data_IF_254595007066
#
_entry.id   IF_254595007066
#
_cell.length_a   1.000
_cell.length_b   1.000
_cell.length_c   1.000
_cell.angle_alpha   90.00
_cell.angle_beta   90.00
_cell.angle_gamma   90.00
#
_symmetry.space_group_name_H-M   'P 1'
#
loop_
_entity.id
_entity.type
_entity.pdbx_description
1 polymer ?
#
# COMPACT_ATOMS: atom_id res chain seq x y z
N UNK A 1 8.45 0.08 19.53
CA UNK A 1 8.72 1.36 18.59
C UNK A 1 7.68 1.01 17.76
N UNK A 2 6.99 1.94 17.11
CA UNK A 2 5.72 2.05 16.66
C UNK A 2 5.70 1.87 15.17
N UNK A 3 5.61 1.06 14.25
CA UNK A 3 5.58 1.48 12.59
C UNK A 3 4.61 1.65 12.02
N UNK A 4 4.59 2.74 10.97
CA UNK A 4 3.13 2.73 10.22
C UNK A 4 3.54 3.40 8.90
N UNK A 5 2.47 3.40 8.48
CA UNK A 5 2.01 4.00 6.73
C UNK A 5 1.87 5.20 6.56
N UNK A 6 2.29 6.29 6.21
CA UNK A 6 1.51 7.30 5.31
C UNK A 6 0.65 7.15 4.27
N UNK A 7 -0.39 6.77 3.75
CA UNK A 7 -1.15 6.12 2.65
C UNK A 7 -1.78 7.67 2.33
N UNK A 8 -1.02 8.13 1.04
CA UNK A 8 -1.11 9.19 0.06
C UNK A 8 -1.83 9.07 -1.28
N UNK A 9 -1.95 9.93 -2.42
CA UNK A 9 -2.78 9.47 -3.65
C UNK A 9 -3.52 10.11 -3.38
N UNK A 10 -3.67 10.43 -5.14
CA UNK A 10 -4.98 11.22 -6.10
C UNK A 10 -6.39 10.55 -5.60
N UNK A 11 -7.27 11.32 -5.60
CA UNK A 11 -8.89 11.32 -5.62
C UNK A 11 -9.07 10.03 -6.41
N UNK A 12 -9.83 8.89 -5.65
CA UNK A 12 -10.07 7.87 -6.15
C UNK A 12 -8.59 6.34 -6.40
N UNK A 13 -7.44 6.97 -6.29
CA UNK A 13 -6.53 6.06 -6.53
C UNK A 13 -6.65 4.75 -5.50
N UNK A 14 -7.46 4.72 -4.63
CA UNK A 14 -7.66 3.63 -4.19
C UNK A 14 -7.80 3.44 -2.42
N UNK A 15 -7.13 4.40 -1.79
CA UNK A 15 -6.39 4.56 -0.66
C UNK A 15 -6.93 3.91 0.19
N UNK A 16 -8.28 4.56 1.06
CA UNK A 16 -8.99 3.33 1.96
C UNK A 16 -9.57 2.06 1.59
N UNK A 17 -9.44 1.48 0.42
CA UNK A 17 -9.65 0.05 -0.92
C UNK A 17 -8.65 -0.22 0.45
N UNK A 18 -7.49 0.05 -0.17
CA UNK A 18 -5.96 -0.56 0.25
C UNK A 18 -5.60 -0.60 1.49
N UNK A 19 -6.72 0.62 2.80
CA UNK A 19 -6.36 0.70 4.69
C UNK A 19 -7.05 -0.74 4.40
N UNK A 20 -8.19 -1.15 4.05
CA UNK A 20 -8.92 -1.98 4.41
C UNK A 20 -8.73 -3.59 4.05
N UNK A 21 -7.75 -3.60 2.73
CA UNK A 21 -7.73 -5.07 2.01
C UNK A 21 -6.36 -5.38 3.21
N UNK A 22 -5.40 -4.51 3.83
CA UNK A 22 -4.27 -5.13 4.05
C UNK A 22 -4.74 -4.79 6.23
N UNK A 23 -5.47 -4.51 6.72
CA UNK A 23 -6.77 -4.41 7.38
C UNK A 23 -7.18 -6.13 7.76
N UNK A 24 -7.27 -6.42 6.58
CA UNK A 24 -7.76 -8.02 6.24
C UNK A 24 -6.69 -8.70 6.32
N UNK A 25 -5.64 -8.34 5.28
CA UNK A 25 -4.48 -9.19 5.25
C UNK A 25 -3.98 -9.61 7.31
N UNK A 26 -3.54 -8.85 7.63
CA UNK A 26 -2.89 -8.59 8.98
C UNK A 26 -4.04 -9.03 9.77
N UNK A 27 -4.94 -9.30 10.28
CA UNK A 27 -5.82 -10.23 10.58
C UNK A 27 -5.92 -11.53 10.35
N UNK A 28 -5.74 -11.79 9.16
CA UNK A 28 -5.61 -13.07 8.78
C UNK A 28 -4.38 -13.74 9.13
N UNK A 29 -2.75 -12.80 8.68
CA UNK A 29 -1.72 -13.45 8.98
C UNK A 29 -1.70 -13.07 10.87
N UNK A 30 -2.87 -12.81 11.97
CA UNK A 30 -2.47 -12.71 13.26
C UNK A 30 -1.39 -11.42 13.52
N UNK A 31 -0.88 -10.62 12.59
CA UNK A 31 -0.17 -9.48 12.79
C UNK A 31 -1.30 -8.20 13.23
N UNK A 32 -0.87 -7.38 14.30
CA UNK A 32 -1.70 -6.64 15.02
C UNK A 32 -1.31 -5.34 13.90
N UNK A 33 -2.79 -4.32 13.90
CA UNK A 33 -2.96 -3.13 13.13
C UNK A 33 -3.91 -2.07 13.15
N UNK A 34 -3.57 -1.20 13.19
CA UNK A 34 -4.56 0.24 13.47
C UNK A 34 -4.46 0.52 12.52
N UNK A 35 -5.74 1.18 12.10
CA UNK A 35 -5.89 2.22 10.90
C UNK A 35 -6.47 3.70 11.58
N UNK A 36 -6.26 4.65 11.60
CA UNK A 36 -6.54 6.16 11.90
C UNK A 36 -6.74 6.84 10.36
N UNK A 37 -8.39 7.40 10.78
CA UNK A 37 -8.59 8.06 9.14
C UNK A 37 -8.64 9.79 9.67
N UNK A 38 -7.70 10.31 8.56
CA UNK A 38 -7.32 11.33 8.44
C UNK A 38 -8.16 12.13 7.84
N UNK A 39 -8.71 11.59 6.64
CA UNK A 39 -9.72 12.31 5.98
C UNK A 39 -11.37 12.72 6.60
N UNK A 40 -11.20 13.48 6.52
CA UNK A 40 -12.57 14.62 7.12
C UNK A 40 -13.39 14.71 6.55
N UNK A 41 -13.43 14.35 5.16
CA UNK A 41 -14.91 14.37 4.42
C UNK A 41 -15.10 12.25 4.16
N UNK A 42 -14.75 11.52 4.73
CA UNK A 42 -15.14 10.43 4.62
C UNK A 42 -16.39 10.10 5.66
N UNK A 43 -17.79 10.16 4.72
CA UNK A 43 -18.28 9.20 5.99
C UNK A 43 -18.46 8.17 5.82
N UNK A 44 -18.17 7.27 5.32
CA UNK A 44 -18.29 5.86 5.20
C UNK A 44 -16.94 5.42 4.96
N UNK A 45 -16.54 5.31 6.60
CA UNK A 45 -15.03 4.27 6.53
C UNK A 45 -15.59 2.81 6.20
N UNK A 46 -14.81 2.26 5.33
CA UNK A 46 -15.20 0.62 5.29
C UNK A 46 -14.55 -0.31 6.34
N UNK A 47 -13.07 0.16 6.97
CA UNK A 47 -12.77 -0.80 7.98
C UNK A 47 -12.95 0.08 9.29
N UNK A 48 -12.48 -0.81 10.60
CA UNK A 48 -12.75 -0.94 11.64
C UNK A 48 -11.40 0.34 12.06
N UNK A 49 -12.03 1.20 11.86
CA UNK A 49 -11.43 2.69 12.48
C UNK A 49 -10.86 2.75 14.38
N UNK A 50 -9.57 3.16 13.97
CA UNK A 50 -8.61 3.05 15.88
C UNK A 50 -9.18 4.41 16.02
N UNK A 51 -8.74 5.38 15.47
CA UNK A 51 -8.94 6.76 15.40
C UNK A 51 -9.23 7.47 14.17
N UNK A 52 -10.31 8.65 14.79
CA UNK A 52 -10.93 9.05 13.23
C UNK A 52 -10.87 10.66 13.40
N UNK A 53 -10.18 11.55 12.74
CA UNK A 53 -10.45 12.79 12.80
C UNK A 53 -11.92 13.59 12.78
N UNK A 54 -12.62 12.97 12.63
CA UNK A 54 -14.21 13.59 12.56
C UNK A 54 -14.61 13.48 13.69
N UNK A 55 -13.96 13.49 14.60
CA UNK A 55 -14.10 13.20 16.32
C UNK A 55 -13.76 14.57 16.72
N UNK A 56 -12.76 14.77 15.80
CA UNK A 56 -11.78 16.38 15.86
C UNK A 56 -12.39 17.31 15.41
N UNK A 57 -12.95 17.25 13.92
CA UNK A 57 -12.95 18.22 13.39
C UNK A 57 -13.56 17.84 11.92
N UNK A 58 -14.45 18.54 11.53
CA UNK A 58 -15.56 17.56 10.04
C UNK A 58 -15.27 18.48 8.77
N UNK A 59 -15.03 18.23 8.15
CA UNK A 59 -15.28 19.10 6.38
C UNK A 59 -16.81 19.89 6.33
N UNK A 60 -17.43 19.25 7.25
CA UNK A 60 -18.92 19.91 6.82
C UNK A 60 -18.91 21.42 8.01
N UNK A 61 -18.31 21.20 9.35
CA UNK A 61 -18.79 22.04 10.19
C UNK A 61 -17.62 23.25 9.88
N UNK A 62 -16.42 23.22 9.59
CA UNK A 62 -15.60 24.13 8.85
C UNK A 62 -15.85 24.46 8.10
N UNK A 63 -16.45 24.46 6.65
CA UNK A 63 -17.28 24.80 5.71
C UNK A 63 -18.74 25.72 5.57
N UNK A 64 -19.82 25.08 6.87
CA UNK A 64 -20.36 26.09 7.50
C UNK A 64 -20.03 27.55 8.39
N UNK A 65 -18.84 27.02 9.31
CA UNK A 65 -18.50 27.98 9.79
C UNK A 65 -17.71 29.28 9.52
N UNK A 66 -17.18 28.74 8.71
CA UNK A 66 -15.78 29.39 8.12
C UNK A 66 -16.14 30.34 6.36
N UNK A 67 -17.08 29.58 6.26
CA UNK A 67 -17.23 30.05 4.62
C UNK A 67 -16.66 29.08 3.24
N UNK A 68 -15.70 28.62 3.69
CA UNK A 68 -15.00 27.93 2.75
C UNK A 68 -15.52 27.26 1.95
N UNK A 69 -14.85 26.81 0.49
CA UNK A 69 -15.11 25.40 -0.35
C UNK A 69 -14.24 24.50 0.05
N UNK A 70 -14.78 23.32 -0.29
CA UNK A 70 -14.61 21.96 -0.05
C UNK A 70 -13.05 21.76 0.34
N UNK A 71 -12.16 22.06 -0.89
CA UNK A 71 -10.72 22.05 -0.89
C UNK A 71 -9.73 23.09 0.54
N UNK A 72 -10.31 24.34 0.33
CA UNK A 72 -10.23 25.17 1.45
C UNK A 72 -10.54 24.70 3.04
N UNK A 73 -11.58 23.85 3.34
CA UNK A 73 -11.64 23.39 4.08
C UNK A 73 -11.08 22.67 4.71
N UNK A 74 -11.31 21.42 3.63
CA UNK A 74 -10.23 20.20 3.84
C UNK A 74 -8.85 20.91 4.38
N UNK A 75 -7.67 21.74 3.60
CA UNK A 75 -6.87 22.45 3.85
C UNK A 75 -6.38 22.74 5.59
N UNK A 76 -7.70 23.99 5.91
CA UNK A 76 -8.07 24.18 7.02
C UNK A 76 -8.16 23.01 8.42
N UNK A 77 -8.87 21.88 7.94
CA UNK A 77 -8.95 20.70 8.47
C UNK A 77 -7.52 19.96 9.26
N UNK A 78 -6.74 19.90 8.08
CA UNK A 78 -5.02 19.64 8.20
C UNK A 78 -4.39 20.18 9.03
N UNK A 79 -4.86 22.19 8.76
CA UNK A 79 -3.99 23.07 9.80
C UNK A 79 -4.29 22.92 11.53
N UNK A 80 -5.73 22.31 11.30
CA UNK A 80 -6.42 22.05 12.83
C UNK A 80 -5.86 21.12 13.32
N UNK A 81 -5.74 20.06 12.26
CA UNK A 81 -5.02 18.50 13.39
C UNK A 81 -3.92 18.95 13.60
N UNK A 82 -2.85 19.52 12.53
CA UNK A 82 -1.75 20.11 13.26
C UNK A 82 -1.44 20.78 14.48
N UNK A 83 -2.17 22.19 14.07
CA UNK A 83 -2.48 22.97 15.54
C UNK A 83 -2.79 21.90 17.00
N UNK A 84 -3.73 21.43 16.56
CA UNK A 84 -4.20 19.90 17.94
C UNK A 84 -3.80 18.96 18.06
N UNK A 85 -2.11 18.96 17.53
CA UNK A 85 -1.50 17.20 17.60
C UNK A 85 -1.30 16.61 18.57
N UNK A 86 -1.44 17.31 19.46
CA UNK A 86 -1.55 16.93 21.07
C UNK A 86 -2.66 15.32 20.93
N UNK A 87 -4.01 16.05 20.67
CA UNK A 87 -4.84 15.20 20.40
C UNK A 87 -4.62 13.73 19.64
N UNK A 88 -3.82 13.81 18.58
CA UNK A 88 -3.88 12.82 18.18
C UNK A 88 -2.60 11.93 19.14
N UNK A 89 -1.74 12.64 19.49
CA UNK A 89 -0.28 11.88 20.18
C UNK A 89 -1.07 10.89 21.31
N UNK A 90 -2.19 11.92 22.00
CA UNK A 90 -2.40 10.59 23.16
C UNK A 90 -3.54 10.00 22.67
N UNK A 91 -4.28 9.93 21.57
CA UNK A 91 -4.59 8.56 20.75
C UNK A 91 -4.19 7.93 20.29
N UNK A 92 -2.38 7.48 19.91
CA UNK A 92 -1.80 6.82 19.45
C UNK A 92 -1.11 6.07 20.82
N UNK A 93 -1.05 7.39 21.59
CA UNK A 93 -0.24 6.19 22.94
C UNK A 93 -1.25 4.83 23.90
N UNK A 94 -2.53 5.48 23.45
CA UNK A 94 -3.52 4.34 24.25
C UNK A 94 -3.34 3.14 22.99
N UNK A 95 -2.92 3.03 22.16
CA UNK A 95 -3.00 2.00 21.07
C UNK A 95 -1.48 0.96 21.53
N UNK A 96 -0.76 1.27 22.19
CA UNK A 96 0.31 0.82 22.70
C UNK A 96 1.54 0.94 21.53
N UNK A 97 3.01 0.68 22.58
CA UNK A 97 4.18 1.14 22.13
C UNK A 97 4.59 0.19 20.66
N UNK A 98 4.07 -0.98 20.28
CA UNK A 98 4.54 -1.73 19.00
C UNK A 98 3.27 -1.93 18.03
N UNK A 99 2.93 -0.58 18.17
CA UNK A 99 1.38 -0.61 17.45
C UNK A 99 2.10 -0.46 15.91
N UNK A 100 1.20 -1.39 14.49
CA UNK A 100 1.56 -1.07 13.47
C UNK A 100 0.42 -0.18 13.05
N UNK A 101 1.07 0.87 12.42
CA UNK A 101 -0.32 1.68 12.55
C UNK A 101 -0.75 2.41 10.79
N UNK A 102 -1.46 2.47 10.40
CA UNK A 102 -2.34 3.40 8.50
C UNK A 102 -2.35 4.53 9.22
N UNK A 103 -1.96 5.27 8.36
CA UNK A 103 -2.97 6.87 8.33
C UNK A 103 -3.54 6.98 7.18
N UNK A 104 -4.51 7.06 6.82
CA UNK A 104 -5.39 7.07 5.82
C UNK A 104 -5.43 8.54 5.63
N UNK A 105 -4.79 9.54 4.65
CA UNK A 105 -4.73 10.76 4.34
C UNK A 105 -5.69 11.28 3.31
N UNK A 106 -6.15 12.34 3.35
CA UNK A 106 -7.25 13.05 2.58
C UNK A 106 -6.92 12.91 0.87
N UNK A 107 -7.70 12.86 0.26
CA UNK A 107 -7.28 12.65 -1.27
C UNK A 107 -6.63 13.69 -2.02
N UNK A 108 -6.73 14.68 -1.45
CA UNK A 108 -6.29 16.13 -2.41
C UNK A 108 -5.19 15.91 -2.64
N UNK A 109 -4.38 16.10 -3.18
CA UNK A 109 -2.88 15.52 -3.78
C UNK A 109 -2.29 16.92 -3.02
N UNK A 110 -2.38 17.98 -3.21
CA UNK A 110 -2.05 19.25 -2.74
C UNK A 110 -1.65 18.83 -1.53
N UNK A 111 -2.13 18.62 -0.69
CA UNK A 111 -1.93 18.32 1.08
C UNK A 111 -0.58 17.57 0.90
N UNK A 112 -0.75 16.57 -0.10
CA UNK A 112 0.63 15.36 0.49
C UNK A 112 2.07 16.37 -0.73
N UNK A 113 1.80 17.17 -1.71
CA UNK A 113 3.13 17.66 -2.13
C UNK A 113 3.33 19.23 -2.10
N UNK A 114 2.32 19.96 -1.44
CA UNK A 114 2.56 21.37 -1.20
C UNK A 114 2.28 21.72 -0.20
N UNK A 115 1.63 21.37 0.39
CA UNK A 115 1.09 22.13 1.81
C UNK A 115 2.21 21.17 2.94
N UNK A 116 2.80 22.25 4.21
CA UNK A 116 3.39 22.30 4.98
C UNK A 116 2.66 20.86 6.25
N UNK A 117 1.39 21.27 6.53
CA UNK A 117 0.91 20.19 7.46
C UNK A 117 0.81 18.98 7.70
N UNK A 118 0.40 18.22 6.27
CA UNK A 118 1.37 17.04 6.43
C UNK A 118 2.37 16.88 6.83
N UNK A 119 3.50 17.59 5.85
CA UNK A 119 4.79 17.49 6.43
C UNK A 119 5.27 17.36 7.96
N UNK A 120 4.57 18.20 8.47
CA UNK A 120 5.01 19.06 10.07
C UNK A 120 4.07 18.21 10.79
N UNK A 121 2.44 17.07 10.23
CA UNK A 121 2.43 16.26 11.06
C UNK A 121 3.11 14.86 11.08
N UNK A 122 4.00 14.48 9.68
CA UNK A 122 4.98 13.71 10.07
C UNK A 122 6.01 13.89 10.66
N UNK A 123 6.69 15.01 10.64
CA UNK A 123 8.01 15.24 11.28
C UNK A 123 7.09 14.91 13.03
N UNK A 124 6.05 14.90 13.54
CA UNK A 124 5.85 15.29 14.96
C UNK A 124 5.67 13.87 15.18
N UNK A 125 5.22 12.84 14.25
CA UNK A 125 5.34 11.46 14.19
C UNK A 125 6.45 10.84 14.43
N UNK A 126 7.22 11.53 13.62
CA UNK A 126 9.13 10.81 13.78
C UNK A 126 9.55 10.81 15.11
N UNK A 127 9.69 12.20 15.74
CA UNK A 127 9.37 12.74 17.02
C UNK A 127 9.09 11.97 18.03
N UNK A 128 8.16 11.44 18.10
CA UNK A 128 7.06 10.14 18.72
C UNK A 128 7.61 8.91 18.44
N UNK A 129 8.76 8.62 17.43
CA UNK A 129 9.98 7.58 17.56
C UNK A 129 8.99 6.20 16.34
N UNK A 130 8.01 7.23 15.41
CA UNK A 130 7.13 6.31 14.58
C UNK A 130 8.57 5.75 13.53
N UNK A 131 8.50 4.89 13.43
CA UNK A 131 9.39 4.60 12.17
C UNK A 131 8.32 4.44 11.10
N UNK A 132 8.02 5.48 9.89
CA UNK A 132 6.73 5.86 8.94
C UNK A 132 7.67 4.94 7.33
N UNK A 133 7.17 4.97 6.55
CA UNK A 133 7.15 4.87 5.40
C UNK A 133 5.81 5.69 4.52
N UNK A 134 6.36 6.53 3.42
CA UNK A 134 5.13 6.72 2.80
C UNK A 134 4.39 5.88 1.26
N UNK A 135 2.87 5.76 1.56
CA UNK A 135 2.91 4.77 0.30
C UNK A 135 1.96 5.31 -0.83
N UNK A 136 2.29 5.89 -1.25
CA UNK A 136 1.68 6.56 -2.84
C UNK A 136 1.06 6.12 -3.57
N UNK A 137 -0.45 5.94 -3.77
CA UNK A 137 -0.98 4.80 -4.43
C UNK A 137 -1.39 5.95 -5.75
N UNK A 138 -0.98 6.09 -7.48
CA UNK A 138 -1.54 5.63 -8.38
C UNK A 138 -2.15 5.07 -9.07
N UNK A 139 -3.28 5.94 -9.79
CA UNK A 139 -3.97 4.61 -10.46
C UNK A 139 -3.57 4.12 -11.88
N UNK A 140 -3.56 2.60 -11.88
CA UNK A 140 -3.02 2.21 -13.31
C UNK A 140 -3.74 2.66 -14.38
N UNK A 141 -4.88 3.79 -14.38
CA UNK A 141 -5.31 4.10 -15.95
C UNK A 141 -4.10 5.55 -16.29
N UNK A 142 -3.35 6.08 -15.36
CA UNK A 142 -2.52 7.11 -15.60
C UNK A 142 -1.42 6.40 -16.36
N UNK A 143 -1.04 5.40 -17.04
CA UNK A 143 0.06 4.98 -17.88
C UNK A 143 -0.63 4.83 -19.51
N UNK A 144 -2.23 4.88 -19.20
CA UNK A 144 -2.19 4.36 -20.19
C UNK A 144 -2.22 5.82 -21.49
N UNK A 145 -1.81 6.43 -21.17
CA UNK A 145 -1.71 8.20 -21.66
C UNK A 145 0.41 8.64 -21.15
N UNK A 146 0.91 9.22 -22.20
CA UNK A 146 2.23 9.33 -21.97
C UNK A 146 2.25 11.34 -20.95
N UNK A 147 0.88 11.41 -21.81
CA UNK A 147 1.27 12.82 -20.96
C UNK A 147 0.96 12.49 -19.46
N UNK A 148 -0.36 11.86 -19.11
CA UNK A 148 -0.65 11.74 -17.76
C UNK A 148 0.41 10.85 -17.28
N UNK A 149 0.64 9.98 -17.92
CA UNK A 149 2.19 9.33 -17.00
C UNK A 149 3.23 10.31 -16.37
N UNK A 150 3.80 10.90 -17.38
CA UNK A 150 4.77 12.26 -17.08
C UNK A 150 4.14 13.16 -15.67
N UNK A 151 3.09 13.34 -15.87
CA UNK A 151 2.43 14.27 -14.75
C UNK A 151 2.46 13.48 -13.69
N UNK A 152 1.91 11.91 -13.75
CA UNK A 152 2.44 10.95 -11.94
C UNK A 152 3.63 10.90 -11.54
N UNK A 153 4.76 11.04 -12.64
CA UNK A 153 6.08 11.01 -12.49
C UNK A 153 6.74 12.00 -11.73
N UNK A 154 6.11 13.48 -12.00
CA UNK A 154 6.35 14.87 -11.62
C UNK A 154 6.01 14.89 -9.97
N UNK A 155 4.35 14.29 -10.30
CA UNK A 155 3.99 14.69 -9.04
C UNK A 155 4.10 13.55 -7.59
N UNK A 156 5.24 12.55 -8.30
CA UNK A 156 5.46 11.24 -7.21
C UNK A 156 6.77 11.92 -7.23
N UNK A 157 7.10 12.03 -7.83
CA UNK A 157 9.16 12.98 -7.31
C UNK A 157 8.22 13.83 -6.14
N UNK A 158 7.61 14.72 -6.70
CA UNK A 158 7.14 16.35 -5.67
C UNK A 158 7.35 15.48 -4.47
N UNK A 159 6.19 14.64 -4.51
CA UNK A 159 5.75 14.18 -2.65
C UNK A 159 6.94 13.49 -2.17
N UNK A 160 8.04 12.60 -3.02
CA UNK A 160 8.71 12.10 -2.48
C UNK A 160 10.04 13.26 -1.71
N UNK A 161 10.18 14.11 -2.55
CA UNK A 161 11.00 15.91 -1.82
C UNK A 161 10.07 16.31 -0.84
N UNK A 162 8.78 16.43 -0.70
CA UNK A 162 7.84 17.40 0.39
C UNK A 162 8.34 16.48 1.31
N UNK A 163 7.87 15.21 1.64
CA UNK A 163 7.55 14.16 3.02
C UNK A 163 8.72 13.61 3.59
N UNK A 164 9.88 13.19 2.59
CA UNK A 164 11.02 12.70 3.40
C UNK A 164 11.15 11.75 4.11
N UNK A 165 10.23 10.81 3.39
CA UNK A 165 10.05 9.63 4.13
C UNK A 165 10.75 8.32 3.29
N UNK A 166 10.75 7.27 3.43
CA UNK A 166 11.21 5.82 2.56
C UNK A 166 9.96 5.86 1.71
N UNK A 167 9.92 6.12 0.96
CA UNK A 167 8.74 6.13 -0.33
C UNK A 167 8.73 5.13 -1.37
N UNK A 168 7.55 4.61 -1.48
CA UNK A 168 7.06 3.40 -2.21
C UNK A 168 5.95 4.07 -2.97
N UNK A 169 6.19 4.48 -3.93
CA UNK A 169 5.19 4.42 -5.46
C UNK A 169 4.18 3.63 -5.60
N UNK A 170 3.15 3.43 -5.33
CA UNK A 170 2.08 2.32 -6.21
C UNK A 170 1.43 2.17 -6.93
N UNK A 171 1.51 1.35 -8.66
CA UNK A 171 0.44 1.87 -9.30
C UNK A 171 -0.61 0.82 -8.72
N UNK A 172 -1.44 1.25 -8.69
CA UNK A 172 -2.98 0.82 -8.02
C UNK A 172 -3.83 0.10 -8.37
N UNK A 173 -4.71 -0.93 -8.65
CA UNK A 173 -5.78 -1.45 -9.93
C UNK A 173 -5.25 -1.77 -10.96
N UNK A 174 -4.30 -2.73 -10.79
CA UNK A 174 -3.54 -2.95 -11.95
C UNK A 174 -4.40 -4.38 -12.72
N UNK A 175 -5.06 -4.77 -12.29
CA UNK A 175 -6.06 -5.67 -12.36
C UNK A 175 -7.34 -5.18 -13.51
N UNK A 176 -7.56 -3.70 -13.39
CA UNK A 176 -8.02 -3.15 -14.32
C UNK A 176 -7.61 -2.76 -15.68
N UNK A 177 -6.14 -2.85 -16.22
CA UNK A 177 -5.63 -2.00 -16.96
C UNK A 177 -5.89 -2.97 -18.09
N UNK A 178 -5.78 -3.81 -18.37
CA UNK A 178 -6.83 -3.89 -19.91
C UNK A 178 -8.66 -3.66 -20.03
N UNK A 179 -8.87 -2.92 -19.20
CA UNK A 179 -10.72 -2.32 -19.25
C UNK A 179 -9.64 -0.59 -19.90
N UNK A 180 -9.05 -0.49 -19.54
CA UNK A 180 -8.35 0.95 -19.77
C UNK A 180 -7.76 1.24 -20.97
N UNK A 181 -7.29 0.52 -21.51
CA UNK A 181 -6.86 0.53 -23.06
C UNK A 181 -5.25 -0.67 -23.56
N UNK A 182 -5.12 -0.48 -24.84
CA UNK A 182 -3.48 -1.24 -25.10
C UNK A 182 -2.43 -0.14 -24.25
N UNK A 183 -1.51 -0.99 -23.74
CA UNK A 183 -0.60 -0.20 -23.41
C UNK A 183 0.55 0.00 -24.39
N UNK A 184 1.45 0.90 -24.66
CA UNK A 184 2.33 1.13 -25.86
C UNK A 184 3.44 0.37 -25.11
N UNK A 185 3.86 -0.21 -24.22
CA UNK A 185 4.89 -0.88 -23.50
C UNK A 185 4.32 -1.64 -22.49
N UNK A 186 5.56 -2.67 -22.51
CA UNK A 186 5.43 -3.45 -20.99
C UNK A 186 5.26 -2.69 -19.71
N UNK A 187 4.51 -3.45 -18.70
CA UNK A 187 4.61 -2.63 -17.26
C UNK A 187 6.13 -2.51 -17.03
N UNK A 188 7.12 -3.37 -17.06
CA UNK A 188 8.27 -3.14 -16.40
C UNK A 188 8.74 -1.50 -17.01
N UNK A 189 8.23 -1.32 -17.71
CA UNK A 189 8.71 0.53 -18.58
C UNK A 189 8.02 1.39 -17.96
N UNK A 190 6.80 0.99 -17.08
CA UNK A 190 6.09 2.29 -16.35
C UNK A 190 6.78 1.94 -15.10
N UNK A 191 6.51 0.70 -14.16
CA UNK A 191 7.08 0.62 -12.95
C UNK A 191 8.82 0.91 -12.62
N UNK A 192 10.00 0.62 -13.53
CA UNK A 192 11.17 1.03 -13.34
C UNK A 192 11.23 2.61 -13.72
N UNK A 193 11.02 2.65 -14.45
CA UNK A 193 10.97 4.43 -14.86
C UNK A 193 12.20 4.90 -15.44
N UNK A 194 12.58 3.99 -16.63
CA UNK A 194 14.13 4.13 -17.64
C UNK A 194 13.58 4.04 -18.46
N UNK A 195 14.51 4.83 -19.05
CA UNK A 195 14.83 5.42 -20.62
C UNK A 195 13.48 5.56 -21.22
N UNK A 196 12.95 7.00 -20.61
CA UNK A 196 11.62 7.99 -20.82
C UNK A 196 11.25 8.23 -22.24
N UNK A 197 12.74 8.12 -22.78
CA UNK A 197 13.26 8.82 -24.22
C UNK A 197 12.24 7.99 -25.38
N UNK A 198 11.80 7.03 -24.66
CA UNK A 198 10.75 6.35 -25.89
C UNK A 198 9.53 6.90 -25.90
N UNK A 199 9.15 7.91 -24.84
CA UNK A 199 7.67 8.17 -24.87
C UNK A 199 7.87 10.18 -26.11
N UNK A 200 9.12 10.26 -26.40
CA UNK A 200 9.16 11.42 -27.35
C UNK A 200 8.27 11.41 -28.23
N UNK A 201 7.89 10.25 -29.05
CA UNK A 201 7.44 10.15 -30.24
C UNK A 201 5.56 10.10 -29.44
N UNK A 202 4.88 9.60 -28.91
CA UNK A 202 4.01 9.57 -28.48
C UNK A 202 3.93 11.40 -27.98
N UNK A 203 4.35 11.94 -27.27
CA UNK A 203 4.42 12.94 -26.61
C UNK A 203 4.34 14.33 -27.81
N UNK A 204 5.27 14.05 -28.80
CA UNK A 204 5.82 15.17 -29.56
C UNK A 204 4.48 14.97 -30.76
N UNK A 205 3.94 14.05 -30.73
CA UNK A 205 2.44 13.29 -31.67
C UNK A 205 1.46 14.79 -31.29
N UNK A 206 1.26 15.30 -29.87
CA UNK A 206 0.12 15.89 -29.31
C UNK A 206 0.75 16.84 -29.69
N UNK A 207 1.96 17.39 -29.52
CA UNK A 207 2.38 18.47 -28.90
C UNK A 207 3.88 19.12 -29.47
N UNK A 208 3.89 19.09 -30.53
CA UNK A 208 5.20 19.52 -31.18
C UNK A 208 6.90 20.49 -30.55
N UNK A 209 5.43 21.45 -30.51
CA UNK A 209 6.36 22.75 -29.46
C UNK A 209 6.53 22.31 -28.69
N UNK A 210 6.04 21.82 -27.60
CA UNK A 210 6.52 21.24 -25.92
C UNK A 210 7.51 19.99 -26.05
N UNK A 211 7.87 19.50 -27.21
CA UNK A 211 9.05 18.44 -27.38
C UNK A 211 10.33 18.79 -26.24
N UNK A 212 10.87 20.03 -26.60
CA UNK A 212 12.11 20.55 -25.94
C UNK A 212 11.77 20.05 -24.21
N UNK A 213 10.93 20.63 -23.56
CA UNK A 213 10.29 20.92 -22.05
C UNK A 213 9.77 19.24 -22.03
N UNK A 214 9.44 18.60 -22.93
CA UNK A 214 8.60 16.88 -22.54
C UNK A 214 10.07 16.19 -22.42
N UNK A 215 11.33 16.50 -23.03
CA UNK A 215 12.55 15.71 -22.84
C UNK A 215 12.83 16.02 -21.82
N UNK A 216 13.34 17.48 -21.75
CA UNK A 216 14.30 18.15 -20.32
C UNK A 216 13.28 17.22 -19.18
N UNK A 217 11.94 17.29 -19.17
CA UNK A 217 11.25 16.90 -17.81
C UNK A 217 11.59 15.30 -17.93
N UNK A 218 11.46 14.51 -18.66
CA UNK A 218 12.25 13.33 -18.80
C UNK A 218 13.24 13.23 -17.87
N UNK A 219 14.42 13.83 -18.80
CA UNK A 219 15.50 13.94 -18.15
C UNK A 219 16.10 13.95 -16.36
N UNK A 220 15.25 15.21 -16.35
CA UNK A 220 14.97 15.55 -14.82
C UNK A 220 14.89 14.02 -13.67
N UNK A 221 13.51 13.05 -14.46
CA UNK A 221 12.53 11.88 -13.73
C UNK A 221 13.82 10.95 -13.63
N UNK A 222 14.66 11.41 -14.37
CA UNK A 222 15.75 9.67 -15.03
C UNK A 222 16.73 9.97 -13.98
N UNK A 223 16.97 11.26 -14.23
CA UNK A 223 18.51 11.97 -13.67
C UNK A 223 18.23 11.76 -12.19
N UNK A 224 17.95 11.87 -11.14
CA UNK A 224 17.08 11.63 -10.02
C UNK A 224 17.16 10.22 -9.58
N UNK A 225 16.55 9.33 -10.61
CA UNK A 225 16.85 8.20 -10.48
C UNK A 225 15.44 7.76 -9.20
N UNK A 226 15.05 8.55 -8.60
CA UNK A 226 14.14 7.87 -7.25
C UNK A 226 12.43 7.52 -7.70
N UNK A 227 12.20 7.80 -8.42
CA UNK A 227 10.81 7.54 -8.91
C UNK A 227 10.80 5.91 -9.82
N UNK A 228 10.24 5.04 -8.96
CA UNK A 228 9.90 3.75 -9.85
C UNK A 228 8.56 3.48 -8.89
N UNK A 229 7.76 2.28 -9.37
CA UNK A 229 6.89 1.70 -8.67
C UNK A 229 6.51 0.37 -8.52
N UNK A 230 6.09 0.21 -7.49
CA UNK A 230 5.57 -1.18 -7.31
C UNK A 230 4.25 -1.45 -7.89
N UNK A 231 3.45 -2.62 -8.28
CA UNK A 231 2.55 -3.52 -8.87
C UNK A 231 1.41 -3.40 -7.49
N UNK A 232 0.02 -3.08 -7.73
CA UNK A 232 -0.34 -3.03 -6.64
C UNK A 232 -2.37 -3.37 -7.09
N UNK A 233 -2.74 -5.00 -7.19
CA UNK A 233 -3.78 -5.59 -7.50
C UNK A 233 -4.54 -5.70 -5.58
N UNK A 234 -5.44 -4.83 -5.00
CA UNK A 234 -5.92 -5.14 -3.65
C UNK A 234 -6.83 -6.47 -3.51
N UNK A 235 -7.69 -7.16 -4.43
CA UNK A 235 -8.05 -8.70 -3.99
C UNK A 235 -7.15 -9.37 -3.91
N UNK A 236 -5.71 -9.35 -4.48
CA UNK A 236 -4.94 -10.03 -4.59
C UNK A 236 -3.91 -10.25 -3.54
N UNK A 237 -4.06 -11.70 -2.73
CA UNK A 237 -3.42 -11.58 -2.10
C UNK A 237 -1.57 -11.73 -1.67
N UNK A 238 -1.34 -12.12 -2.90
CA UNK A 238 0.34 -11.90 -3.05
C UNK A 238 0.93 -10.69 -3.60
N UNK A 239 0.21 -10.19 -4.34
CA UNK A 239 -0.14 -8.13 -4.68
C UNK A 239 0.68 -7.77 -3.18
N UNK A 240 -0.47 -7.66 -2.34
CA UNK A 240 -0.75 -7.45 -0.73
C UNK A 240 0.87 -7.90 0.10
N UNK A 241 1.13 -9.31 -0.24
CA UNK A 241 1.91 -9.65 0.80
C UNK A 241 3.23 -9.29 0.04
N UNK A 242 3.66 -8.92 -1.42
CA UNK A 242 4.81 -8.19 -1.94
C UNK A 242 5.22 -7.25 -1.74
N UNK A 243 3.74 -6.57 -1.44
CA UNK A 243 3.94 -4.87 -1.52
C UNK A 243 4.43 -4.79 0.11
N UNK A 244 3.30 -5.60 0.93
CA UNK A 244 3.48 -4.96 2.58
C UNK A 244 5.14 -5.68 2.86
N UNK A 245 6.02 -6.75 2.47
CA UNK A 245 7.55 -7.08 2.56
C UNK A 245 8.16 -5.77 2.25
N UNK A 246 7.96 -5.11 0.84
CA UNK A 246 8.80 -3.93 0.08
C UNK A 246 8.52 -2.75 1.68
N UNK A 247 7.72 -2.51 1.87
CA UNK A 247 7.12 -1.65 2.48
C UNK A 247 8.13 -2.12 4.16
N UNK A 248 7.81 -3.21 5.04
CA UNK A 248 8.68 -3.64 6.00
C UNK A 248 10.29 -3.76 5.78
N UNK A 249 10.89 -3.85 4.51
CA UNK A 249 12.10 -4.25 4.16
C UNK A 249 12.27 -2.16 4.68
N UNK A 250 11.38 -1.37 3.66
CA UNK A 250 12.07 0.11 3.92
C UNK A 250 11.36 0.88 5.24
N UNK A 251 10.78 0.35 5.83
CA UNK A 251 10.62 0.57 7.30
C UNK A 251 11.41 0.26 8.62
N UNK A 252 12.01 -0.91 8.19
CA UNK A 252 12.78 -1.51 8.85
C UNK A 252 12.02 -2.69 10.17
N UNK A 253 10.78 -2.99 9.62
CA UNK A 253 9.79 -3.53 10.56
C UNK A 253 9.74 -5.00 10.29
N UNK A 254 10.22 -5.63 11.59
CA UNK A 254 10.51 -7.46 11.33
C UNK A 254 9.22 -7.82 12.39
N UNK A 255 8.31 -8.30 11.75
CA UNK A 255 7.39 -8.94 12.40
C UNK A 255 7.39 -10.78 12.60
N UNK A 256 7.46 -10.77 14.02
CA UNK A 256 7.74 -12.14 14.71
C UNK A 256 6.38 -12.70 14.75
N UNK A 257 5.85 -13.62 14.48
CA UNK A 257 4.64 -14.37 14.71
C UNK A 257 4.91 -14.85 16.61
N UNK A 258 3.52 -14.72 17.10
CA UNK A 258 3.12 -15.58 18.20
C UNK A 258 3.51 -16.94 18.56
N UNK A 259 4.35 -17.50 19.36
CA UNK A 259 4.83 -19.30 19.11
C UNK A 259 3.59 -20.17 18.71
N UNK A 260 2.43 -19.51 19.05
CA UNK A 260 1.34 -20.37 18.89
C UNK A 260 0.63 -20.68 17.33
N UNK A 261 1.49 -19.73 16.17
CA UNK A 261 1.04 -19.68 15.08
C UNK A 261 1.44 -20.77 13.86
N UNK A 262 0.30 -21.07 13.58
CA UNK A 262 0.66 -22.19 12.71
C UNK A 262 1.95 -22.04 11.61
N UNK A 263 2.61 -22.38 11.48
CA UNK A 263 3.83 -22.46 10.96
C UNK A 263 3.66 -22.79 9.36
N UNK A 264 4.71 -22.12 8.19
CA UNK A 264 4.57 -22.87 6.83
C UNK A 264 5.66 -24.13 7.17
N UNK A 265 5.20 -24.81 6.12
CA UNK A 265 6.25 -26.08 6.06
C UNK A 265 7.51 -25.69 5.57
N UNK A 266 8.51 -26.14 6.33
CA UNK A 266 9.66 -26.27 6.12
C UNK A 266 10.61 -25.56 7.01
N UNK A 267 10.09 -24.70 8.17
CA UNK A 267 10.51 -24.35 8.91
C UNK A 267 11.55 -25.32 10.44
N UNK A 268 12.72 -25.07 10.20
CA UNK A 268 13.73 -26.03 10.73
C UNK A 268 13.46 -25.04 12.49
N UNK A 269 12.78 -25.55 13.79
CA UNK A 269 12.86 -25.25 15.16
C UNK A 269 14.02 -26.06 15.31
N UNK A 270 15.14 -24.40 15.54
CA UNK A 270 16.38 -24.91 16.60
C UNK A 270 16.16 -24.96 17.59
N UNK A 271 15.29 -26.39 18.22
CA UNK A 271 14.58 -26.28 19.66
C UNK A 271 16.33 -26.41 20.66
N UNK A 272 17.36 -26.96 20.27
CA UNK A 272 18.74 -27.30 21.29
C UNK A 272 19.27 -26.24 21.78
N UNK A 273 19.06 -24.79 21.20
CA UNK A 273 19.99 -23.73 21.39
C UNK A 273 19.10 -22.78 22.82
N UNK A 274 20.42 -21.96 24.06
CA UNK A 274 19.85 -21.48 24.83
C UNK A 274 18.93 -20.13 24.22
N UNK A 275 17.85 -19.46 24.93
CA UNK A 275 17.03 -18.41 24.06
C UNK A 275 17.81 -17.32 23.79
N UNK A 276 18.55 -16.48 24.43
CA UNK A 276 19.56 -15.70 24.12
C UNK A 276 20.18 -15.61 22.89
N UNK A 277 20.49 -16.96 22.64
CA UNK A 277 21.48 -17.28 20.90
C UNK A 277 20.74 -18.20 19.79
N UNK A 278 19.22 -18.01 20.30
CA UNK A 278 18.56 -18.08 19.08
C UNK A 278 18.49 -17.35 18.03
N UNK A 279 19.09 -17.32 16.82
CA UNK A 279 18.82 -16.85 15.74
C UNK A 279 17.22 -16.34 15.60
N UNK A 280 17.07 -15.42 15.44
CA UNK A 280 15.10 -15.33 15.55
C UNK A 280 15.26 -15.43 13.85
N UNK A 281 14.42 -16.57 13.48
CA UNK A 281 14.86 -17.69 12.43
C UNK A 281 13.18 -17.10 11.54
N UNK A 282 12.27 -16.25 12.23
CA UNK A 282 11.68 -15.45 11.52
C UNK A 282 12.24 -14.06 10.54
N UNK A 283 12.92 -13.16 11.69
CA UNK A 283 13.63 -11.93 11.17
C UNK A 283 14.99 -12.63 9.95
N UNK A 284 15.60 -14.39 10.27
CA UNK A 284 15.94 -14.63 9.28
C UNK A 284 15.73 -15.09 7.93
N UNK A 285 13.75 -15.76 7.96
CA UNK A 285 13.24 -15.70 6.71
C UNK A 285 12.80 -14.66 6.01
N UNK A 286 12.10 -13.30 6.78
CA UNK A 286 11.99 -12.38 6.49
C UNK A 286 13.43 -11.03 5.72
N UNK A 287 14.59 -11.27 5.99
CA UNK A 287 15.39 -10.67 5.30
C UNK A 287 16.33 -12.03 4.61
N UNK A 288 16.15 -12.63 4.65
CA UNK A 288 17.23 -13.87 3.97
C UNK A 288 16.43 -14.40 2.48
N UNK A 289 15.01 -14.49 3.04
CA UNK A 289 14.39 -14.54 1.55
C UNK A 289 14.78 -14.10 0.28
N UNK A 290 15.42 -13.52 0.17
CA UNK A 290 15.84 -12.77 -1.16
C UNK A 290 14.33 -12.23 -1.78
N UNK A 291 14.63 -11.47 -3.06
CA UNK A 291 13.33 -11.44 -3.69
C UNK A 291 13.10 -12.76 -4.21
N UNK A 292 11.55 -12.47 -3.91
CA UNK A 292 10.87 -13.90 -3.96
C UNK A 292 11.30 -14.67 -5.76
N UNK A 293 11.71 -15.37 -5.77
CA UNK A 293 12.55 -16.37 -7.19
C UNK A 293 10.59 -17.48 -6.51
N UNK A 294 9.63 -16.79 -6.98
CA UNK A 294 8.65 -17.69 -7.77
C UNK A 294 7.50 -16.91 -8.73
N UNK A 295 6.80 -17.60 -9.55
CA UNK A 295 5.96 -17.12 -9.92
C UNK A 295 5.03 -16.00 -9.38
N UNK A 296 5.04 -14.75 -9.24
CA UNK A 296 3.94 -13.47 -9.16
C UNK A 296 4.85 -12.62 -8.33
N UNK A 297 5.90 -12.60 -8.29
CA UNK A 297 6.75 -10.86 -7.91
C UNK A 297 7.38 -10.40 -8.51
N UNK A 298 7.49 -10.56 -9.75
CA UNK A 298 8.07 -10.13 -10.94
C UNK A 298 6.78 -9.66 -11.60
N UNK A 299 7.48 -8.15 -12.19
CA UNK A 299 6.65 -7.35 -12.86
C UNK A 299 6.34 -8.02 -14.35
N UNK A 300 6.73 -8.86 -15.07
CA UNK A 300 6.79 -10.11 -15.52
C UNK A 300 5.55 -10.81 -15.19
N UNK A 301 5.97 -11.00 -14.67
CA UNK A 301 4.43 -12.23 -14.19
C UNK A 301 3.33 -11.26 -13.93
N UNK A 302 3.62 -10.12 -13.44
CA UNK A 302 2.08 -9.19 -13.06
C UNK A 302 1.88 -8.98 -14.73
N UNK A 303 2.71 -8.58 -15.86
CA UNK A 303 2.10 -8.43 -17.45
C UNK A 303 1.81 -10.05 -17.76
N UNK A 304 2.17 -11.13 -17.88
CA UNK A 304 1.51 -12.16 -18.15
C UNK A 304 0.48 -11.91 -17.48
N UNK A 305 0.25 -12.27 -16.21
CA UNK A 305 -1.18 -12.12 -15.51
C UNK A 305 -2.04 -11.48 -15.79
N UNK A 306 -1.89 -10.21 -15.87
CA UNK A 306 -3.41 -8.98 -15.72
C UNK A 306 -2.86 -8.71 -17.42
N UNK A 307 -2.20 -8.51 -18.04
CA UNK A 307 -2.32 -8.04 -19.12
C UNK A 307 -1.93 -8.76 -20.65
N UNK A 308 -1.38 -9.86 -20.74
CA UNK A 308 -0.78 -10.67 -22.19
C UNK A 308 -1.91 -11.88 -21.99
N UNK A 309 -2.15 -12.51 -20.81
CA UNK A 309 -3.09 -13.97 -20.39
C UNK A 309 -4.16 -13.74 -19.53
N UNK A 310 -4.27 -12.82 -19.16
CA UNK A 310 -5.58 -12.92 -18.48
C UNK A 310 -6.84 -13.97 -18.31
N UNK A 311 -7.56 -14.20 -19.50
CA UNK A 311 -8.85 -14.67 -19.47
C UNK A 311 -8.44 -16.49 -18.66
N UNK A 312 -7.04 -16.76 -19.75
CA UNK A 312 -6.57 -18.36 -18.91
C UNK A 312 -6.08 -18.39 -17.71
N UNK A 313 -5.40 -17.16 -16.73
CA UNK A 313 -5.18 -17.15 -15.58
C UNK A 313 -6.19 -16.94 -14.74
N UNK A 314 -7.36 -16.15 -15.15
CA UNK A 314 -8.60 -16.43 -14.57
C UNK A 314 -9.26 -17.97 -14.21
N UNK A 315 -9.32 -18.72 -15.78
CA UNK A 315 -9.66 -19.78 -15.72
C UNK A 315 -9.39 -21.07 -14.77
N UNK A 316 -7.65 -20.97 -14.50
CA UNK A 316 -7.03 -21.15 -14.03
C UNK A 316 -7.43 -20.75 -12.32
N UNK A 317 -7.63 -19.73 -12.34
CA UNK A 317 -7.77 -19.64 -10.64
C UNK A 317 -9.05 -20.03 -9.72
N UNK A 318 -9.99 -20.29 -10.92
CA UNK A 318 -10.96 -20.78 -10.77
C UNK A 318 -11.27 -21.87 -10.73
N UNK A 319 -10.36 -22.68 -11.07
CA UNK A 319 -9.90 -24.00 -10.96
C UNK A 319 -9.34 -24.35 -9.87
N UNK A 320 -8.41 -23.46 -9.25
CA UNK A 320 -7.95 -23.56 -8.32
C UNK A 320 -8.67 -23.79 -7.16
N UNK A 321 -9.55 -22.45 -7.53
CA UNK A 321 -10.54 -22.20 -5.63
C UNK A 321 -11.41 -23.39 -5.71
N UNK A 322 -11.79 -23.83 -6.90
CA UNK A 322 -13.27 -25.08 -6.99
C UNK A 322 -12.01 -26.02 -5.92
N UNK A 323 -10.76 -26.60 -6.60
CA UNK A 323 -10.07 -27.70 -5.34
C UNK A 323 -9.82 -27.63 -4.44
N UNK A 324 -9.41 -26.22 -3.45
CA UNK A 324 -9.52 -25.44 -2.35
C UNK A 324 -10.41 -26.08 -2.02
N UNK A 325 -11.77 -25.43 -2.25
CA UNK A 325 -12.91 -25.20 -1.62
C UNK A 325 -13.66 -27.10 -1.59
N UNK A 326 -13.06 -27.58 -2.19
CA UNK A 326 -13.34 -29.53 -2.13
C UNK A 326 -12.73 -29.93 -1.04
N UNK A 327 -11.22 -29.47 -1.21
CA UNK A 327 -10.41 -30.06 -0.15
C UNK A 327 -10.58 -29.40 1.44
N UNK A 328 -11.42 -28.08 1.61
CA UNK A 328 -11.83 -27.57 2.91
C UNK A 328 -12.90 -28.37 3.35
N UNK A 329 -13.90 -28.63 1.87
CA UNK A 329 -15.06 -29.32 2.56
C UNK A 329 -15.19 -30.62 2.77
N UNK A 330 -13.93 -31.24 1.94
CA UNK A 330 -13.25 -32.52 2.27
C UNK A 330 -13.15 -32.91 3.95
N UNK A 331 -11.98 -31.99 4.72
CA UNK A 331 -11.38 -31.70 5.48
C UNK A 331 -13.02 -31.94 6.75
N UNK A 332 -13.32 -30.51 6.71
CA UNK A 332 -14.53 -30.74 7.44
C UNK A 332 -15.52 -31.97 7.23
N UNK A 333 -15.54 -32.36 6.09
CA UNK A 333 -16.27 -34.01 6.42
C UNK A 333 -15.75 -35.03 7.08
N UNK A 334 -14.57 -35.22 6.71
CA UNK A 334 -13.57 -36.07 7.74
C UNK A 334 -13.13 -35.66 9.09
N UNK A 335 -13.10 -34.00 9.95
CA UNK A 335 -13.85 -33.90 10.78
C UNK A 335 -14.78 -34.34 11.49
N UNK A 336 -16.29 -34.10 11.02
CA UNK A 336 -17.37 -34.42 11.61
C UNK A 336 -17.30 -35.80 11.49
N UNK A 337 -16.93 -36.44 10.95
CA UNK A 337 -16.92 -38.06 10.56
C UNK A 337 -16.26 -38.59 12.26
N UNK A 338 -14.74 -37.88 12.21
CA UNK A 338 -13.84 -38.62 13.34
C UNK A 338 -14.75 -37.73 14.70
N UNK A 339 -15.41 -37.01 14.80
CA UNK A 339 -16.20 -36.30 16.28
C UNK A 339 -16.78 -37.30 16.50
N UNK A 340 -17.88 -37.88 15.25
CA UNK A 340 -19.07 -39.29 15.18
C UNK A 340 -18.62 -40.17 15.94
N UNK A 341 -17.58 -40.83 15.01
CA UNK A 341 -16.89 -41.87 15.99
C UNK A 341 -16.15 -41.96 17.22
N UNK A 342 -15.89 -40.37 17.68
CA UNK A 342 -15.46 -40.88 18.85
C UNK A 342 -16.76 -40.72 19.91
N UNK A 343 -17.51 -40.39 19.57
CA UNK A 343 -19.27 -40.25 20.48
C UNK A 343 -19.49 -41.85 20.53
N UNK A 344 -19.97 -42.52 19.74
CA UNK A 344 -19.61 -43.99 19.73
C UNK A 344 -19.28 -44.95 20.37
N UNK A 345 -17.97 -44.30 20.71
CA UNK A 345 -17.04 -44.78 21.40
C UNK A 345 -17.17 -45.08 23.11
N UNK A 346 -17.87 -44.02 23.70
CA UNK A 346 -17.93 -44.05 25.06
C UNK A 346 -19.47 -44.18 25.48
#
# INVERSE_FOLDING_TARGET
MPFGEIVCGSPGSGKSTYCYGKHQLFSALNRPIFVVNLDPANDNIPYPCAIDISSLITLEDVMAEHGLGPNGGMLYCMEYLEANFDWLEERLKELGKDAYVLFDLPGQVELSTNHESVKNIVQKLAKLEFRLAAVHLCDAHYVTDASKYVSVLMLSLRAMLHLELPHINVLSKVDLIQQYGDLDFNLDFYTEVQDLSYLESTLSSVSPRFKALNMAICSLIEDYGLVGFETLAVEDKESMLHLTRVIDKATGCVFVPPPDAQHPPGTVQATDVPASQRPNTHALFTSAAGPMQGPRSDVRDVQERWVDAKEEWDAWEKTQWRQEGQMVQEAARKSKIRERGTKDKT
#
